data_IF_850075251391
#
_entry.id   IF_850075251391
#
_cell.length_a   1.000
_cell.length_b   1.000
_cell.length_c   1.000
_cell.angle_alpha   90.00
_cell.angle_beta   90.00
_cell.angle_gamma   90.00
#
_symmetry.space_group_name_H-M   'P 1'
#
loop_
_entity.id
_entity.type
_entity.pdbx_description
1 polymer ?
#
# COMPACT_ATOMS: atom_id res chain seq x y z
N UNK A 1 -18.18 19.84 2.59
CA UNK A 1 -19.32 20.55 0.85
C UNK A 1 -20.33 20.04 1.27
N UNK A 2 -21.35 20.14 2.19
CA UNK A 2 -22.58 19.99 2.63
C UNK A 2 -23.33 18.59 2.64
N UNK A 3 -22.39 17.51 1.71
CA UNK A 3 -23.13 16.08 1.51
C UNK A 3 -22.93 15.63 2.74
N UNK A 4 -23.51 14.26 3.16
CA UNK A 4 -23.32 13.97 4.49
C UNK A 4 -22.64 12.68 4.27
N UNK A 5 -21.61 11.91 4.19
CA UNK A 5 -21.01 10.39 4.13
C UNK A 5 -21.30 9.28 4.68
N UNK A 6 -21.79 8.16 4.07
CA UNK A 6 -21.57 6.94 4.72
C UNK A 6 -21.23 6.14 4.42
N UNK A 7 -20.76 5.07 5.57
CA UNK A 7 -19.99 3.86 5.12
C UNK A 7 -20.53 2.68 5.52
N UNK A 8 -19.99 1.84 4.38
CA UNK A 8 -20.66 0.50 4.68
C UNK A 8 -19.67 -0.20 5.06
N UNK A 9 -19.39 -1.13 5.51
CA UNK A 9 -18.26 -2.46 6.02
C UNK A 9 -19.10 -4.22 5.65
N UNK A 10 -17.86 -4.73 5.63
CA UNK A 10 -18.42 -6.17 5.11
C UNK A 10 -16.98 -6.56 5.28
N UNK A 11 -16.87 -7.38 6.73
CA UNK A 11 -15.80 -8.48 6.73
C UNK A 11 -15.55 -9.80 5.51
N UNK A 12 -14.65 -9.91 5.11
CA UNK A 12 -14.13 -10.89 4.07
C UNK A 12 -13.43 -11.89 4.33
N UNK A 13 -12.27 -11.99 5.73
CA UNK A 13 -11.86 -12.82 6.26
C UNK A 13 -10.77 -13.04 5.08
N UNK A 14 -10.37 -11.99 4.15
CA UNK A 14 -9.05 -12.13 3.36
C UNK A 14 -9.20 -13.08 2.11
N UNK A 15 -10.95 -13.69 2.10
CA UNK A 15 -11.34 -14.30 1.14
C UNK A 15 -12.00 -13.87 -0.02
N UNK A 16 -11.19 -14.59 -1.37
CA UNK A 16 -11.72 -12.97 -2.33
C UNK A 16 -13.76 -13.54 -3.10
N UNK A 17 -13.65 -14.96 -2.84
CA UNK A 17 -15.27 -15.19 -3.16
C UNK A 17 -16.03 -14.31 -2.20
N UNK A 18 -15.57 -13.75 -1.09
CA UNK A 18 -16.29 -13.40 -0.02
C UNK A 18 -16.62 -11.84 -0.16
N UNK A 19 -15.50 -11.28 -0.66
CA UNK A 19 -15.17 -9.91 -0.71
C UNK A 19 -15.48 -9.82 -1.92
N UNK A 20 -16.13 -10.36 -3.16
CA UNK A 20 -17.13 -10.02 -4.14
C UNK A 20 -18.62 -10.11 -3.78
N UNK A 21 -18.88 -11.36 -3.29
CA UNK A 21 -20.23 -11.23 -2.54
C UNK A 21 -20.61 -9.98 -1.65
N UNK A 22 -19.62 -9.24 -0.86
CA UNK A 22 -19.64 -8.12 -0.23
C UNK A 22 -19.71 -6.81 -0.73
N UNK A 23 -18.92 -6.59 -1.66
CA UNK A 23 -19.05 -6.04 -2.95
C UNK A 23 -20.33 -6.13 -3.48
N UNK A 24 -20.96 -7.00 -4.33
CA UNK A 24 -22.35 -7.09 -4.62
C UNK A 24 -23.69 -6.71 -4.05
N UNK A 25 -23.63 -7.10 -2.71
CA UNK A 25 -24.46 -6.80 -1.20
C UNK A 25 -23.95 -5.22 -1.07
N UNK A 26 -23.32 -4.62 -1.25
CA UNK A 26 -22.84 -2.99 -0.35
C UNK A 26 -23.21 -1.89 -1.89
N UNK A 27 -22.64 -2.36 -2.82
CA UNK A 27 -22.27 -1.31 -3.97
C UNK A 27 -23.57 -0.29 -4.50
N UNK A 28 -25.46 -1.09 -3.75
CA UNK A 28 -26.36 -0.64 -4.49
C UNK A 28 -27.02 0.25 -3.01
N UNK A 29 -26.32 -0.06 -2.21
CA UNK A 29 -26.93 0.31 -0.32
C UNK A 29 -26.56 2.12 -0.43
N UNK A 30 -27.81 2.68 -0.15
CA UNK A 30 -27.78 4.34 0.26
C UNK A 30 -27.84 5.16 -1.06
N UNK A 31 -28.43 4.50 -2.16
CA UNK A 31 -28.25 5.04 -3.30
C UNK A 31 -27.20 5.12 -4.32
N UNK A 32 -26.13 4.13 -3.75
CA UNK A 32 -25.74 3.31 -4.60
C UNK A 32 -24.01 4.07 -3.99
N UNK A 33 -23.42 2.67 -4.39
CA UNK A 33 -21.58 3.83 -3.68
C UNK A 33 -20.79 4.09 -4.73
N UNK A 34 -20.54 5.34 -3.86
CA UNK A 34 -19.54 6.73 -4.80
C UNK A 34 -18.20 6.15 -4.99
N UNK A 35 -17.64 5.18 -4.13
CA UNK A 35 -16.18 4.36 -4.23
C UNK A 35 -16.16 3.35 -3.62
N UNK A 36 -15.13 2.52 -3.87
CA UNK A 36 -15.12 1.70 -3.09
C UNK A 36 -13.47 0.76 -2.94
N UNK A 37 -13.51 0.36 -1.36
CA UNK A 37 -12.01 0.13 -0.94
C UNK A 37 -12.54 -1.05 -0.52
N UNK A 38 -11.62 -2.37 -1.53
CA UNK A 38 -11.39 -3.65 -1.34
C UNK A 38 -10.80 -4.26 0.09
N UNK A 39 -9.95 -3.14 0.33
CA UNK A 39 -8.63 -3.70 1.15
C UNK A 39 -7.82 -5.13 1.12
N UNK A 40 -8.08 -5.60 0.13
CA UNK A 40 -7.46 -6.72 -0.17
C UNK A 40 -6.63 -7.13 -1.79
N UNK A 41 -6.03 -7.14 -1.93
CA UNK A 41 -5.41 -7.43 -3.39
C UNK A 41 -6.27 -8.44 -4.22
N UNK A 42 -6.49 -9.55 -3.84
CA UNK A 42 -7.08 -10.88 -4.29
C UNK A 42 -8.57 -10.27 -4.93
N UNK A 43 -9.17 -9.38 -3.80
CA UNK A 43 -10.10 -8.99 -4.15
C UNK A 43 -10.49 -7.79 -5.15
N UNK A 44 -9.24 -7.13 -5.09
CA UNK A 44 -9.06 -5.93 -5.87
C UNK A 44 -8.78 -6.23 -7.40
N UNK A 45 -8.09 -7.41 -7.29
CA UNK A 45 -8.22 -8.66 -8.91
C UNK A 45 -9.26 -8.75 -9.34
N UNK A 46 -10.41 -9.41 -8.38
CA UNK A 46 -11.76 -9.35 -9.19
C UNK A 46 -12.49 -8.78 -8.90
N UNK A 47 -12.53 -7.78 -8.38
CA UNK A 47 -13.20 -6.22 -8.68
C UNK A 47 -12.96 -5.62 -10.05
N UNK A 48 -11.69 -5.67 -10.32
CA UNK A 48 -11.36 -4.77 -11.33
C UNK A 48 -11.89 -4.53 -13.15
N UNK A 49 -12.50 -6.38 -13.02
CA UNK A 49 -13.62 -6.84 -14.07
C UNK A 49 -14.75 -6.28 -14.08
N UNK A 50 -15.42 -6.21 -12.52
CA UNK A 50 -16.41 -5.66 -12.43
C UNK A 50 -16.87 -4.19 -12.31
N UNK A 51 -15.57 -3.54 -11.45
CA UNK A 51 -15.70 -2.20 -11.02
C UNK A 51 -16.11 -1.25 -12.49
N UNK A 52 -15.90 -1.38 -14.14
CA UNK A 52 -16.10 -0.70 -15.11
C UNK A 52 -17.62 -0.69 -15.57
N UNK A 53 -18.41 -1.46 -15.24
CA UNK A 53 -19.97 -2.13 -15.33
C UNK A 53 -20.61 -1.32 -14.47
N UNK A 54 -20.36 -1.16 -13.40
CA UNK A 54 -20.98 -0.87 -12.09
C UNK A 54 -20.61 0.82 -12.01
N UNK A 55 -19.51 1.35 -12.59
CA UNK A 55 -19.09 2.84 -12.68
C UNK A 55 -18.68 2.84 -10.72
N UNK A 56 -17.74 2.30 -10.37
CA UNK A 56 -17.33 2.46 -8.98
C UNK A 56 -15.97 2.45 -9.33
N UNK A 57 -14.70 3.63 -8.51
CA UNK A 57 -13.64 3.99 -8.40
C UNK A 57 -13.79 2.62 -7.35
N UNK A 58 -12.44 1.82 -7.30
CA UNK A 58 -11.61 1.13 -6.37
C UNK A 58 -10.25 1.88 -5.94
N UNK A 59 -10.32 2.49 -4.40
CA UNK A 59 -9.60 3.05 -4.22
C UNK A 59 -8.87 2.44 -3.40
N UNK A 60 -7.12 2.16 -3.83
CA UNK A 60 -6.67 0.76 -3.05
C UNK A 60 -5.12 1.44 -2.52
N UNK A 61 -5.02 2.66 -1.65
CA UNK A 61 -4.13 3.49 -1.71
C UNK A 61 -2.82 2.50 -1.10
N UNK A 62 -1.91 2.35 -1.83
CA UNK A 62 -0.72 1.25 -1.50
C UNK A 62 -0.84 -0.49 -1.92
N UNK A 63 -1.93 -0.44 -2.81
CA UNK A 63 -1.98 -1.92 -2.24
C UNK A 63 -3.12 -2.09 -3.53
N UNK A 64 -3.32 -3.48 -4.15
CA UNK A 64 -3.74 -4.31 -5.18
C UNK A 64 -2.80 -4.16 -6.44
N UNK A 65 -3.08 -4.22 -7.88
CA UNK A 65 -2.96 -4.10 -8.62
C UNK A 65 -1.71 -3.21 -9.03
N UNK A 66 -0.41 -3.58 -9.11
CA UNK A 66 0.57 -2.55 -9.79
C UNK A 66 0.92 -1.83 -11.06
N UNK A 67 0.25 -2.65 -12.00
CA UNK A 67 0.20 -1.90 -12.92
C UNK A 67 -1.53 -1.14 -13.08
N UNK A 68 -1.73 -1.16 -12.87
CA UNK A 68 -3.03 -0.16 -12.25
C UNK A 68 -2.67 1.33 -11.97
N UNK A 69 -1.88 1.67 -11.80
CA UNK A 69 -0.65 2.96 -11.89
C UNK A 69 -1.02 3.44 -13.56
N UNK A 70 -1.23 2.39 -14.24
CA UNK A 70 -1.96 3.01 -15.79
C UNK A 70 -3.23 3.14 -15.73
N UNK A 71 -3.62 4.83 -15.93
CA UNK A 71 -4.91 4.66 -15.89
C UNK A 71 -5.53 4.83 -17.23
N UNK A 72 -4.47 4.99 -18.44
CA UNK A 72 -5.18 4.87 -19.79
C UNK A 72 -6.05 3.28 -19.95
N UNK A 73 -5.45 1.79 -19.08
CA UNK A 73 -6.06 0.83 -19.06
C UNK A 73 -6.76 0.69 -17.87
N UNK A 74 -6.56 0.93 -17.18
CA UNK A 74 -7.02 0.98 -15.97
C UNK A 74 -7.95 1.97 -15.36
N UNK A 75 -8.96 2.12 -16.24
CA UNK A 75 -10.32 3.11 -15.65
C UNK A 75 -10.61 3.10 -14.57
N UNK A 76 -10.86 2.44 -13.61
CA UNK A 76 -11.52 2.88 -12.22
C UNK A 76 -10.60 2.24 -10.77
N UNK A 77 -9.63 1.94 -11.36
CA UNK A 77 -8.11 1.36 -10.06
C UNK A 77 -7.31 2.80 -10.13
N UNK A 78 -7.70 3.12 -8.36
CA UNK A 78 -6.54 3.96 -7.73
C UNK A 78 -5.86 3.60 -6.83
N UNK A 79 -4.53 3.42 -7.09
CA UNK A 79 -3.44 2.85 -6.24
C UNK A 79 -3.17 4.24 -5.82
N UNK A 80 -3.76 4.94 -5.27
CA UNK A 80 -3.06 6.15 -4.84
C UNK A 80 -1.98 5.75 -3.64
N UNK A 81 -0.91 7.10 -3.77
CA UNK A 81 0.69 7.36 -3.38
C UNK A 81 1.53 6.19 -3.29
N UNK A 82 1.19 5.34 -3.78
CA UNK A 82 2.21 4.31 -4.33
C UNK A 82 1.69 2.84 -4.97
N UNK A 83 2.74 1.96 -4.80
CA UNK A 83 2.22 0.43 -5.26
C UNK A 83 3.09 -0.60 -4.64
N UNK A 84 3.16 -1.65 -4.93
CA UNK A 84 3.69 -2.63 -4.58
C UNK A 84 5.16 -2.65 -5.40
N UNK A 85 5.35 -2.28 -6.19
CA UNK A 85 6.60 -2.21 -7.21
C UNK A 85 7.35 -0.73 -6.73
N UNK A 86 6.63 0.18 -6.19
CA UNK A 86 7.48 1.43 -5.54
C UNK A 86 8.02 0.83 -4.53
N UNK A 87 7.29 0.19 -3.47
CA UNK A 87 7.90 -0.27 -2.24
C UNK A 87 9.39 -1.62 -2.78
N UNK A 88 8.88 -2.40 -3.33
CA UNK A 88 10.11 -3.36 -3.50
C UNK A 88 11.21 -2.50 -4.40
N UNK A 89 11.32 -1.24 -5.13
CA UNK A 89 12.40 -0.56 -5.50
C UNK A 89 12.69 -0.04 -4.46
N UNK A 90 11.93 0.68 -3.33
CA UNK A 90 12.95 1.36 -2.57
C UNK A 90 13.40 0.73 -1.36
N UNK A 91 12.83 -0.45 -1.66
CA UNK A 91 13.58 -1.47 0.01
C UNK A 91 15.25 -2.08 -0.58
N UNK A 92 14.92 -1.93 -2.42
CA UNK A 92 16.70 -2.69 -2.92
C UNK A 92 17.31 -1.08 -2.84
N UNK A 93 16.60 0.16 -3.36
CA UNK A 93 17.63 1.02 -2.90
C UNK A 93 18.32 1.26 -1.23
N UNK A 94 17.91 1.06 -0.66
CA UNK A 94 18.11 1.51 0.97
C UNK A 94 19.00 0.25 1.05
N UNK A 95 18.55 -1.14 0.87
CA UNK A 95 19.66 -2.22 0.63
C UNK A 95 20.85 -1.48 0.29
N UNK A 96 21.03 -1.33 -1.32
CA UNK A 96 21.88 -1.44 -1.69
C UNK A 96 22.88 0.12 -1.14
N UNK A 97 22.16 1.09 -0.77
CA UNK A 97 22.42 2.33 -0.32
C UNK A 97 23.53 1.76 1.43
N UNK A 98 23.10 0.86 2.15
CA UNK A 98 23.34 0.25 3.18
C UNK A 98 24.59 -0.74 2.94
N UNK A 99 25.09 -1.19 1.71
CA UNK A 99 25.92 -2.22 1.20
C UNK A 99 26.89 -1.16 0.60
N UNK A 100 26.98 -0.35 0.51
CA UNK A 100 28.12 0.88 0.07
C UNK A 100 28.15 0.77 -1.43
N UNK A 101 26.65 1.17 -1.87
CA UNK A 101 26.58 0.94 -3.60
C UNK A 101 25.41 0.18 -4.08
N UNK A 102 25.25 0.52 -5.38
CA UNK A 102 24.22 -0.55 -6.19
C UNK A 102 25.29 -1.88 -6.84
N UNK A 103 26.47 -1.55 -6.64
CA UNK A 103 27.98 -2.34 -7.50
C UNK A 103 27.91 -3.35 -6.09
N UNK A 104 27.80 -3.25 -4.87
CA UNK A 104 27.88 -4.20 -4.35
C UNK A 104 26.97 -5.62 -3.85
N UNK A 105 26.04 -5.11 -4.87
CA UNK A 105 24.56 -5.97 -4.40
C UNK A 105 24.96 -7.34 -5.20
N UNK A 106 26.05 -6.70 -6.51
CA UNK A 106 26.53 -8.26 -7.22
C UNK A 106 26.79 -9.44 -6.11
N UNK A 107 26.41 -10.84 -6.74
CA UNK A 107 26.69 -12.21 -6.31
C UNK A 107 25.56 -11.59 -4.86
N UNK A 108 25.53 -10.66 -4.12
CA UNK A 108 24.91 -10.88 -2.78
C UNK A 108 23.68 -11.92 -2.96
N UNK A 109 22.66 -12.32 -1.63
CA UNK A 109 21.88 -13.10 -1.93
C UNK A 109 20.28 -12.73 -1.28
N UNK A 110 19.37 -12.16 -1.80
CA UNK A 110 18.06 -12.01 -1.22
C UNK A 110 17.06 -13.04 -1.69
N UNK A 111 16.42 -13.20 -0.56
CA UNK A 111 15.28 -13.75 0.11
C UNK A 111 14.17 -13.33 0.35
N UNK A 112 13.36 -13.82 -0.54
CA UNK A 112 11.79 -13.15 -0.47
C UNK A 112 10.62 -13.88 0.38
N UNK A 113 10.23 -13.45 1.73
CA UNK A 113 9.69 -14.50 2.04
C UNK A 113 8.05 -13.66 2.04
N UNK A 114 7.15 -14.57 1.22
CA UNK A 114 6.21 -13.80 0.64
C UNK A 114 4.93 -14.83 1.12
N UNK A 115 3.75 -13.98 1.15
CA UNK A 115 2.35 -14.40 1.38
C UNK A 115 2.04 -15.33 -0.08
N UNK A 116 1.40 -16.68 0.15
CA UNK A 116 1.12 -17.04 -0.59
C UNK A 116 -0.46 -16.82 -1.20
N UNK A 117 -0.41 -15.56 -1.99
CA UNK A 117 -1.55 -14.63 -2.20
C UNK A 117 -1.29 -13.53 -3.52
N UNK A 118 -2.50 -13.22 -4.08
CA UNK A 118 -1.97 -12.16 -5.13
C UNK A 118 -1.34 -10.83 -4.31
N UNK A 119 -1.53 -10.53 -3.58
CA UNK A 119 -0.45 -10.06 -2.51
C UNK A 119 0.98 -9.99 -2.87
N UNK A 120 1.30 -11.50 -2.19
CA UNK A 120 2.82 -11.64 -2.15
C UNK A 120 3.45 -11.74 -2.93
N UNK A 121 2.71 -12.06 -3.97
CA UNK A 121 3.25 -12.22 -5.53
C UNK A 121 3.41 -11.04 -6.27
N UNK A 122 2.98 -10.05 -6.02
CA UNK A 122 3.26 -8.66 -6.83
C UNK A 122 4.72 -8.00 -6.34
N UNK A 123 5.50 -8.49 -5.02
CA UNK A 123 6.63 -8.11 -4.92
C UNK A 123 7.56 -8.58 -6.21
N UNK A 124 7.46 -9.99 -6.67
CA UNK A 124 8.12 -10.67 -7.33
C UNK A 124 8.74 -9.84 -8.83
N UNK A 125 7.86 -9.28 -9.60
CA UNK A 125 8.19 -8.83 -10.65
C UNK A 125 9.43 -7.80 -10.20
N UNK A 126 9.37 -6.79 -9.33
CA UNK A 126 9.96 -5.89 -9.24
C UNK A 126 11.32 -6.21 -9.00
N UNK A 127 11.52 -7.29 -8.26
CA UNK A 127 12.48 -7.70 -6.87
C UNK A 127 13.51 -8.47 -8.30
N UNK A 128 12.36 -9.37 -8.96
CA UNK A 128 13.28 -10.13 -10.49
C UNK A 128 13.79 -8.78 -11.15
N UNK A 129 13.09 -7.76 -11.59
CA UNK A 129 13.79 -6.95 -12.37
C UNK A 129 15.20 -5.81 -11.87
N UNK A 130 15.34 -5.97 -10.49
CA UNK A 130 16.82 -5.36 -10.05
C UNK A 130 17.13 -6.47 -9.33
N UNK A 131 17.22 -7.73 -9.23
CA UNK A 131 18.32 -8.69 -9.18
C UNK A 131 18.65 -9.34 -10.61
N UNK A 132 18.29 -8.96 -11.66
CA UNK A 132 18.34 -8.87 -12.84
C UNK A 132 19.45 -7.68 -13.08
N UNK A 133 19.30 -6.52 -12.88
CA UNK A 133 20.13 -5.27 -12.79
C UNK A 133 21.23 -5.28 -12.54
N UNK A 134 21.14 -5.31 -10.98
CA UNK A 134 22.14 -5.80 -9.80
C UNK A 134 22.74 -6.95 -9.74
N UNK A 135 22.50 -7.91 -10.46
CA UNK A 135 23.27 -9.02 -10.51
C UNK A 135 23.57 -9.88 -8.87
N UNK A 136 22.30 -9.61 -8.03
CA UNK A 136 21.97 -10.26 -6.84
C UNK A 136 21.17 -11.83 -7.24
N UNK A 137 21.47 -12.80 -6.33
CA UNK A 137 20.32 -14.11 -6.81
C UNK A 137 19.20 -13.33 -5.81
N UNK A 138 17.95 -13.96 -6.45
CA UNK A 138 16.75 -13.93 -5.28
C UNK A 138 16.16 -15.52 -5.37
N UNK A 139 16.03 -15.64 -3.95
CA UNK A 139 14.86 -16.90 -3.84
C UNK A 139 13.71 -16.17 -3.33
N UNK A 140 12.71 -17.34 -3.57
CA UNK A 140 11.48 -17.08 -3.85
C UNK A 140 10.83 -18.03 -2.61
N UNK A 141 10.34 -17.44 -1.57
CA UNK A 141 10.04 -18.56 -0.07
C UNK A 141 8.46 -18.24 -0.04
N UNK A 142 7.58 -18.90 -0.74
CA UNK A 142 6.07 -18.86 -0.24
C UNK A 142 5.44 -19.46 0.96
N UNK A 143 4.88 -18.85 2.09
CA UNK A 143 4.38 -19.09 3.09
C UNK A 143 2.69 -19.01 2.97
N UNK A 144 2.37 -20.15 3.23
CA UNK A 144 0.41 -20.36 2.55
C UNK A 144 -0.37 -19.46 3.68
N UNK A 145 -1.36 -18.67 3.62
CA UNK A 145 -2.05 -18.50 4.65
C UNK A 145 -2.64 -19.19 5.63
N UNK A 146 -2.86 -18.64 6.79
CA UNK A 146 -2.23 -17.39 7.71
C UNK A 146 -1.05 -17.33 7.89
N UNK A 147 -0.13 -17.47 7.93
CA UNK A 147 1.24 -17.35 7.46
C UNK A 147 2.06 -18.24 9.33
N UNK A 148 1.11 -18.80 9.73
CA UNK A 148 1.64 -19.24 11.14
C UNK A 148 2.67 -20.35 10.81
N UNK A 149 2.80 -21.23 9.66
CA UNK A 149 3.90 -22.04 9.54
C UNK A 149 5.11 -22.01 8.41
N UNK A 150 5.90 -21.48 9.36
CA UNK A 150 6.88 -20.98 8.88
C UNK A 150 8.91 -21.67 8.97
N UNK A 151 8.14 -22.38 9.92
CA UNK A 151 9.30 -23.55 10.38
C UNK A 151 10.80 -24.25 9.19
N UNK A 152 9.95 -24.43 8.12
CA UNK A 152 10.41 -24.90 6.86
C UNK A 152 11.41 -23.90 6.50
N UNK A 153 10.42 -22.79 6.24
CA UNK A 153 11.28 -21.70 5.60
C UNK A 153 12.57 -21.20 6.10
N UNK A 154 12.33 -20.76 7.70
CA UNK A 154 13.88 -20.65 8.42
C UNK A 154 14.63 -21.52 8.60
N UNK A 155 14.32 -23.01 8.67
CA UNK A 155 15.28 -24.07 8.35
C UNK A 155 15.92 -23.60 7.19
N UNK A 156 15.56 -23.03 6.01
CA UNK A 156 16.31 -23.53 4.64
C UNK A 156 17.10 -21.78 4.43
N UNK A 157 16.35 -20.58 5.34
CA UNK A 157 16.94 -19.33 5.39
C UNK A 157 18.60 -19.69 6.07
N UNK A 158 18.32 -20.22 7.34
CA UNK A 158 19.38 -20.69 8.10
C UNK A 158 20.17 -21.59 7.50
N UNK A 159 20.06 -23.06 7.20
CA UNK A 159 20.96 -22.72 5.57
C UNK A 159 21.59 -22.11 4.56
N UNK A 160 20.63 -21.32 3.46
CA UNK A 160 21.52 -20.99 2.74
C UNK A 160 21.70 -19.46 3.10
N UNK A 161 21.75 -18.80 4.26
CA UNK A 161 22.01 -17.71 4.52
C UNK A 161 21.86 -16.39 3.99
N UNK A 162 20.83 -15.82 3.14
CA UNK A 162 21.20 -15.05 2.20
C UNK A 162 21.16 -13.77 3.25
N UNK A 163 21.70 -12.63 2.58
CA UNK A 163 22.34 -11.62 3.03
C UNK A 163 21.06 -10.56 3.37
N UNK A 164 20.08 -10.73 2.88
CA UNK A 164 19.15 -9.87 3.01
C UNK A 164 17.99 -10.70 2.88
N UNK A 165 16.37 -10.58 3.86
CA UNK A 165 15.41 -11.22 3.69
C UNK A 165 14.02 -9.81 3.64
N UNK A 166 13.59 -9.92 2.57
CA UNK A 166 12.62 -9.21 2.36
C UNK A 166 11.16 -9.80 3.07
N UNK A 167 10.28 -9.20 3.82
CA UNK A 167 9.15 -10.09 4.33
C UNK A 167 7.62 -9.34 3.47
N UNK A 168 7.57 -10.08 2.43
CA UNK A 168 5.86 -9.00 2.05
C UNK A 168 5.01 -10.24 2.47
N UNK A 169 4.30 -10.28 3.92
CA UNK A 169 3.31 -10.41 4.97
C UNK A 169 2.87 -9.40 5.28
N UNK A 170 1.75 -9.98 5.84
CA UNK A 170 0.61 -9.11 6.94
C UNK A 170 0.43 -10.10 7.67
N UNK A 171 -0.17 -8.99 9.02
CA UNK A 171 -0.75 -10.07 10.42
C UNK A 171 0.17 -10.90 10.79
N UNK A 172 -0.89 -11.89 11.38
CA UNK A 172 0.11 -12.87 12.38
C UNK A 172 1.31 -13.30 11.20
N UNK A 173 1.54 -13.95 10.14
CA UNK A 173 2.70 -14.00 9.50
C UNK A 173 3.99 -13.02 9.81
N UNK A 174 3.92 -12.22 10.28
CA UNK A 174 5.12 -10.71 10.28
C UNK A 174 5.43 -11.41 11.73
N UNK A 175 4.36 -11.28 12.56
CA UNK A 175 5.29 -11.41 13.99
C UNK A 175 6.03 -12.94 13.98
N UNK A 176 5.55 -14.26 13.39
CA UNK A 176 5.74 -15.52 13.21
C UNK A 176 7.32 -15.38 12.65
N UNK A 177 7.10 -14.86 11.42
CA UNK A 177 8.63 -14.68 10.93
C UNK A 177 9.68 -14.08 12.08
N UNK A 178 9.22 -13.18 13.17
CA UNK A 178 10.17 -12.38 13.49
C UNK A 178 10.69 -12.94 14.58
N UNK A 179 9.50 -14.02 15.17
CA UNK A 179 10.31 -15.25 16.09
C UNK A 179 10.52 -16.24 15.65
N UNK A 180 10.65 -16.69 14.48
CA UNK A 180 11.28 -17.52 13.90
C UNK A 180 12.85 -17.26 13.14
N UNK A 181 12.84 -15.95 12.91
CA UNK A 181 14.52 -15.44 12.82
C UNK A 181 15.21 -14.90 13.89
N UNK A 182 14.46 -14.73 15.16
CA UNK A 182 14.84 -15.00 16.58
C UNK A 182 15.45 -16.22 16.88
N UNK A 183 14.79 -17.10 16.77
CA UNK A 183 14.90 -18.90 17.17
C UNK A 183 16.23 -19.23 16.33
N UNK A 184 16.29 -18.74 14.65
CA UNK A 184 17.27 -19.23 14.20
C UNK A 184 18.99 -18.72 13.92
N UNK A 185 18.65 -17.19 15.00
CA UNK A 185 19.77 -16.09 15.04
C UNK A 185 20.29 -15.47 13.78
N UNK A 186 19.12 -15.46 13.06
CA UNK A 186 18.88 -14.36 11.62
C UNK A 186 19.18 -13.21 12.13
N UNK A 187 19.91 -12.04 11.74
CA UNK A 187 20.25 -10.81 12.06
C UNK A 187 18.85 -10.14 11.96
N UNK A 188 18.19 -9.16 12.82
CA UNK A 188 17.18 -8.09 12.07
C UNK A 188 17.47 -6.72 11.59
N UNK A 189 18.41 -6.60 11.33
CA UNK A 189 18.68 -5.76 10.72
C UNK A 189 18.99 -5.84 9.16
N UNK A 190 19.20 -6.99 8.34
CA UNK A 190 18.89 -7.30 7.50
C UNK A 190 17.51 -8.24 6.84
N UNK A 191 16.62 -7.41 7.48
CA UNK A 191 15.26 -7.87 7.75
C UNK A 191 14.21 -7.14 7.17
N UNK A 192 13.62 -6.67 5.50
CA UNK A 192 12.91 -5.36 5.15
C UNK A 192 11.35 -5.76 5.40
N UNK A 193 10.28 -5.45 5.87
CA UNK A 193 8.97 -5.90 5.54
C UNK A 193 8.77 -4.35 4.80
N UNK A 194 7.72 -5.05 3.82
CA UNK A 194 6.64 -4.24 3.13
C UNK A 194 5.93 -3.20 4.64
N UNK A 195 5.43 -2.41 3.75
CA UNK A 195 4.16 -1.31 4.59
C UNK A 195 2.86 -2.11 5.59
N UNK A 196 3.03 -3.18 5.06
CA UNK A 196 1.97 -4.53 5.82
C UNK A 196 2.54 -4.84 7.08
N UNK A 197 3.76 -4.99 6.37
CA UNK A 197 4.77 -5.62 7.92
C UNK A 197 5.68 -4.74 8.20
N UNK A 198 5.32 -3.57 8.57
CA UNK A 198 5.76 -2.54 9.65
C UNK A 198 5.03 -1.73 10.79
N UNK A 199 4.32 -2.11 12.03
CA UNK A 199 3.37 -1.51 11.85
C UNK A 199 3.27 -2.21 13.87
N UNK A 200 3.06 -1.72 14.31
CA UNK A 200 3.11 -2.31 16.00
C UNK A 200 2.64 -3.53 16.73
N UNK A 201 1.71 -4.03 16.45
CA UNK A 201 1.08 -5.48 16.43
C UNK A 201 2.32 -6.20 15.88
N UNK A 202 3.33 -6.13 14.85
CA UNK A 202 4.00 -7.25 14.44
C UNK A 202 5.14 -7.54 15.00
N UNK A 203 5.59 -6.38 16.19
CA UNK A 203 7.03 -6.04 16.60
C UNK A 203 6.32 -6.05 18.04
N UNK A 204 5.50 -5.64 19.22
CA UNK A 204 5.25 -4.98 20.34
C UNK A 204 5.34 -6.62 20.90
N UNK A 205 4.82 -7.39 20.59
CA UNK A 205 5.09 -8.43 21.81
C UNK A 205 6.43 -9.36 21.76
N UNK A 206 7.47 -8.87 20.83
CA UNK A 206 8.59 -9.54 20.47
C UNK A 206 9.30 -8.51 21.01
N UNK A 207 9.46 -7.27 21.41
CA UNK A 207 10.08 -6.44 22.19
C UNK A 207 11.53 -5.64 21.33
N UNK A 208 12.73 -6.11 22.59
CA UNK A 208 13.52 -6.43 21.67
C UNK A 208 14.21 -7.27 20.49
N UNK A 209 13.59 -8.58 21.05
CA UNK A 209 14.07 -9.43 19.66
C UNK A 209 13.51 -9.28 18.50
N UNK A 210 12.94 -7.97 18.58
CA UNK A 210 13.01 -7.99 17.18
C UNK A 210 13.18 -6.38 16.99
N UNK A 211 14.33 -6.06 17.85
CA UNK A 211 14.92 -4.44 17.50
C UNK A 211 16.41 -4.93 15.77
N UNK A 212 15.77 -3.49 15.44
CA UNK A 212 16.82 -3.48 13.88
C UNK A 212 15.97 -4.31 12.75
N UNK A 213 14.72 -4.32 13.04
CA UNK A 213 13.98 -5.12 11.64
C UNK A 213 13.61 -3.68 11.57
N UNK A 214 13.88 -3.89 9.80
CA UNK A 214 13.11 -2.63 9.22
C UNK A 214 11.79 -2.79 8.06
N UNK A 215 11.33 -1.52 7.97
CA UNK A 215 10.27 -1.48 6.86
C UNK A 215 9.69 -0.47 6.62
N UNK A 216 9.37 -0.77 5.32
CA UNK A 216 8.96 0.25 4.10
C UNK A 216 7.75 1.05 4.47
N UNK A 217 7.65 2.48 4.98
CA UNK A 217 6.81 3.11 4.82
C UNK A 217 6.24 4.24 3.56
N UNK A 218 4.79 4.48 3.28
CA UNK A 218 4.88 5.85 2.41
C UNK A 218 3.98 6.92 3.33
N UNK A 219 3.52 6.85 4.49
CA UNK A 219 3.55 7.74 5.36
C UNK A 219 4.09 7.59 6.33
N UNK A 220 3.90 8.93 7.22
CA UNK A 220 4.34 8.68 8.94
C UNK A 220 3.47 7.65 9.88
N UNK A 221 4.27 6.70 10.57
CA UNK A 221 4.10 5.95 11.23
C UNK A 221 4.24 6.65 12.53
N UNK A 222 3.33 6.13 13.52
CA UNK A 222 3.48 6.04 14.72
C UNK A 222 3.57 7.73 15.09
N UNK A 223 3.34 8.68 14.85
CA UNK A 223 3.10 9.75 15.43
C UNK A 223 2.04 10.68 15.50
N UNK A 224 1.82 10.52 16.98
CA UNK A 224 0.68 10.72 18.37
C UNK A 224 0.52 12.28 17.85
N UNK A 225 1.53 12.85 17.72
CA UNK A 225 2.34 14.74 17.44
C UNK A 225 1.37 15.64 16.17
N UNK A 226 1.00 14.31 15.88
CA UNK A 226 0.56 15.24 14.02
C UNK A 226 -0.90 15.94 14.20
N UNK A 227 -1.38 16.88 13.65
CA UNK A 227 -2.80 17.34 13.86
C UNK A 227 -3.41 16.87 13.42
N UNK A 228 -3.87 15.72 12.53
CA UNK A 228 -4.66 15.49 12.34
C UNK A 228 -5.40 14.31 13.57
N UNK A 229 -4.10 13.41 14.58
CA UNK A 229 -4.36 12.74 15.16
C UNK A 229 -4.47 13.50 16.76
N UNK A 230 -4.16 14.78 16.79
CA UNK A 230 -4.85 15.40 18.00
C UNK A 230 -6.35 15.69 17.56
N UNK A 231 -6.40 16.04 16.61
CA UNK A 231 -7.66 16.41 16.07
C UNK A 231 -8.80 15.53 16.49
N UNK A 232 -8.62 13.67 16.19
CA UNK A 232 -9.25 12.88 16.33
C UNK A 232 -9.48 12.76 17.51
N UNK A 233 -7.62 12.76 18.45
CA UNK A 233 -8.03 12.81 20.02
C UNK A 233 -9.27 13.83 21.06
N UNK A 234 -9.29 14.82 20.49
CA UNK A 234 -10.12 15.81 20.89
C UNK A 234 -11.23 16.00 20.26
N UNK A 235 -11.57 16.02 18.86
CA UNK A 235 -12.79 16.08 19.04
C UNK A 235 -13.64 14.73 18.71
N UNK A 236 -13.01 13.61 18.23
CA UNK A 236 -14.02 11.86 18.71
C UNK A 236 -13.85 11.41 19.85
N UNK A 237 -12.44 11.04 20.09
CA UNK A 237 -12.51 10.29 21.49
C UNK A 237 -12.79 11.36 23.19
N UNK A 238 -12.42 12.23 23.20
CA UNK A 238 -12.64 12.84 24.37
C UNK A 238 -14.12 13.30 24.60
N UNK A 239 -14.69 12.89 23.17
CA UNK A 239 -16.34 13.19 23.68
C UNK A 239 -17.23 12.15 23.13
N UNK A 240 -16.01 11.06 23.68
CA UNK A 240 -16.98 9.41 24.05
C UNK A 240 -17.53 8.82 22.26
N UNK A 241 -16.90 9.51 21.41
CA UNK A 241 -17.51 8.81 20.02
C UNK A 241 -16.32 7.95 19.37
N UNK A 242 -15.32 7.84 19.63
CA UNK A 242 -14.24 6.90 18.98
C UNK A 242 -14.95 5.65 19.39
N UNK A 243 -14.52 4.84 18.70
CA UNK A 243 -14.31 3.35 18.51
C UNK A 243 -12.71 2.88 18.77
N UNK A 244 -12.24 1.87 19.64
CA UNK A 244 -11.09 1.10 19.64
C UNK A 244 -10.34 1.94 20.93
N UNK A 245 -9.09 1.46 20.94
CA UNK A 245 -8.33 1.95 21.93
C UNK A 245 -7.60 2.78 21.52
N UNK A 246 -8.17 4.61 22.73
CA UNK A 246 -7.56 5.26 22.04
C UNK A 246 -6.02 5.55 22.20
N UNK A 247 -5.34 4.93 22.90
CA UNK A 247 -3.87 4.86 23.06
C UNK A 247 -3.10 4.35 21.32
N UNK A 248 -4.03 3.60 20.90
CA UNK A 248 -3.40 3.27 19.25
C UNK A 248 -3.82 4.05 18.30
N UNK A 249 -4.53 5.40 19.15
CA UNK A 249 -4.42 6.57 17.51
C UNK A 249 -3.52 7.20 17.50
N UNK A 250 -3.22 7.14 16.02
CA UNK A 250 -1.43 7.82 15.69
C UNK A 250 -0.70 6.37 15.29
N UNK A 251 -1.23 4.81 15.61
CA UNK A 251 0.04 3.97 15.23
C UNK A 251 -0.27 3.70 14.07
N UNK A 252 0.97 3.25 13.12
CA UNK A 252 1.20 2.70 11.71
C UNK A 252 -0.35 2.38 11.05
N UNK A 253 -0.84 1.05 11.98
CA UNK A 253 -2.13 0.96 11.10
C UNK A 253 -3.12 1.89 10.88
N UNK A 254 -3.54 2.63 12.27
CA UNK A 254 -4.44 3.39 12.45
C UNK A 254 -3.86 5.01 11.22
N UNK A 255 -2.96 5.20 11.19
CA UNK A 255 -2.58 6.36 10.15
C UNK A 255 -3.14 6.19 8.51
N UNK A 256 -3.03 4.60 8.35
CA UNK A 256 -3.18 4.01 7.15
C UNK A 256 -4.32 4.33 7.09
N UNK A 257 -5.79 4.38 7.75
CA UNK A 257 -6.79 4.50 8.12
C UNK A 257 -7.38 6.01 7.50
N UNK A 258 -6.93 6.47 8.48
CA UNK A 258 -6.95 7.87 8.05
C UNK A 258 -6.51 8.90 6.76
N UNK A 259 -5.74 8.42 6.20
CA UNK A 259 -5.15 8.80 5.32
C UNK A 259 -5.88 8.13 4.01
N UNK A 260 -6.31 6.89 4.20
CA UNK A 260 -7.20 5.89 2.89
C UNK A 260 -8.35 6.85 3.05
N UNK A 261 -9.07 7.28 3.83
CA UNK A 261 -10.15 8.01 4.43
C UNK A 261 -10.16 9.31 3.72
N UNK A 262 -8.76 10.30 3.94
CA UNK A 262 -8.44 11.00 2.89
C UNK A 262 -9.00 11.60 1.98
N UNK A 263 -8.21 9.96 1.43
CA UNK A 263 -8.36 10.23 -0.19
C UNK A 263 -9.37 9.63 -0.67
N UNK A 264 -10.55 9.26 -0.13
CA UNK A 264 -11.68 8.42 -0.75
C UNK A 264 -12.56 9.75 -0.59
N UNK A 265 -12.40 11.09 0.62
CA UNK A 265 -13.24 12.46 0.96
C UNK A 265 -12.55 13.28 -0.26
N UNK A 266 -11.33 13.15 -0.90
CA UNK A 266 -10.62 14.08 -1.48
C UNK A 266 -10.51 13.97 -2.66
N UNK A 267 -10.83 12.85 -3.40
CA UNK A 267 -11.33 12.52 -4.61
C UNK A 267 -12.40 13.35 -5.00
N UNK A 268 -13.84 12.80 -4.04
CA UNK A 268 -15.16 13.08 -4.15
C UNK A 268 -14.79 14.69 -4.45
N UNK A 269 -14.56 15.46 -2.85
CA UNK A 269 -14.45 17.19 -2.82
C UNK A 269 -14.01 17.44 -4.32
N UNK A 270 -12.76 17.19 -4.50
CA UNK A 270 -12.37 17.46 -6.02
C UNK A 270 -13.28 17.66 -7.00
N UNK A 271 -13.87 16.17 -7.31
CA UNK A 271 -15.00 16.11 -8.25
C UNK A 271 -16.24 17.32 -7.76
N UNK A 272 -16.67 17.94 -6.68
CA UNK A 272 -18.00 18.90 -6.81
C UNK A 272 -17.15 20.16 -6.79
N UNK A 273 -16.34 20.24 -6.88
CA UNK A 273 -15.47 21.85 -6.93
C UNK A 273 -15.55 21.53 -8.72
N UNK A 274 -15.91 20.58 -9.57
CA UNK A 274 -16.08 20.37 -11.05
C UNK A 274 -17.72 20.84 -11.32
N UNK A 275 -18.41 19.83 -10.19
CA UNK A 275 -19.86 19.57 -10.75
C UNK A 275 -20.66 20.18 -9.93
N UNK A 276 -20.18 20.78 -8.69
CA UNK A 276 -21.33 21.74 -7.86
C UNK A 276 -20.87 21.16 -6.28
N UNK A 277 -20.71 22.22 -5.80
CA UNK A 277 -20.52 21.59 -4.50
C UNK A 277 -22.08 21.51 -3.81
N UNK A 278 -22.06 20.80 -2.36
CA UNK A 278 -23.49 20.24 -2.13
C UNK A 278 -23.79 18.95 -2.91
N UNK A 279 -23.40 18.44 -3.90
CA UNK A 279 -24.09 17.67 -5.09
C UNK A 279 -23.34 16.39 -4.29
N UNK A 280 -24.02 15.45 -4.43
CA UNK A 280 -23.87 13.69 -4.29
C UNK A 280 -23.01 13.65 -5.69
N UNK A 281 -21.85 12.93 -5.55
CA UNK A 281 -21.50 12.22 -7.13
C UNK A 281 -21.23 11.45 -7.08
N UNK A 282 -21.58 10.68 -8.79
CA UNK A 282 -21.84 9.81 -8.93
C UNK A 282 -20.39 9.26 -8.93
N UNK A 283 -20.62 7.55 -9.54
CA UNK A 283 -19.01 6.89 -9.38
C UNK A 283 -18.38 7.84 -11.10
N UNK A 284 -19.12 8.09 -11.49
CA UNK A 284 -18.13 8.55 -12.81
C UNK A 284 -17.61 9.71 -12.72
N UNK A 285 -18.31 10.99 -11.79
CA UNK A 285 -17.77 11.90 -11.28
C UNK A 285 -17.00 12.09 -10.34
N UNK A 286 -16.97 10.90 -9.30
CA UNK A 286 -15.89 10.50 -8.73
C UNK A 286 -14.74 10.30 -9.13
N UNK A 287 -14.77 9.39 -10.24
CA UNK A 287 -13.70 8.91 -11.11
C UNK A 287 -12.82 10.49 -11.24
N UNK A 288 -13.43 11.19 -12.11
CA UNK A 288 -13.14 12.52 -12.39
C UNK A 288 -11.96 13.08 -11.59
N UNK A 289 -12.49 13.02 -10.45
CA UNK A 289 -12.26 13.81 -9.17
C UNK A 289 -10.79 13.16 -8.66
N UNK A 290 -10.66 11.67 -9.20
CA UNK A 290 -9.36 11.16 -8.88
C UNK A 290 -8.17 11.27 -9.77
N UNK A 291 -9.05 11.13 -10.59
CA UNK A 291 -7.93 11.58 -11.86
C UNK A 291 -7.25 13.39 -12.13
N UNK A 292 -8.03 13.84 -11.73
CA UNK A 292 -7.55 15.52 -11.42
C UNK A 292 -7.40 15.78 -9.69
N UNK A 293 -6.80 14.72 -8.76
CA UNK A 293 -6.62 14.76 -7.55
C UNK A 293 -5.33 15.47 -7.55
N UNK A 294 -5.30 16.89 -6.40
CA UNK A 294 -3.69 17.32 -6.87
C UNK A 294 -3.97 17.84 -4.88
N UNK A 295 -3.12 16.80 -4.23
CA UNK A 295 -2.92 17.53 -2.76
C UNK A 295 -1.51 17.85 -2.58
N UNK A 296 -1.55 19.04 -2.99
CA UNK A 296 -0.23 19.87 -2.59
C UNK A 296 0.68 19.92 -0.86
N UNK A 297 1.88 19.99 -0.64
CA UNK A 297 1.91 20.33 0.54
C UNK A 297 0.77 21.03 1.12
N UNK A 298 0.82 22.41 0.70
CA UNK A 298 -0.10 23.35 1.46
C UNK A 298 -1.55 22.54 1.72
N UNK A 299 -2.29 22.14 1.15
CA UNK A 299 -3.38 21.30 1.18
C UNK A 299 -3.13 19.95 2.31
N UNK A 300 -2.10 19.07 2.11
CA UNK A 300 -1.94 18.06 2.96
C UNK A 300 -2.03 18.85 4.55
N UNK A 301 -1.33 20.21 4.78
CA UNK A 301 -0.72 20.92 5.79
C UNK A 301 -2.19 21.31 6.79
N UNK A 302 -3.12 21.95 5.16
CA UNK A 302 -4.59 22.33 5.90
C UNK A 302 -5.72 21.40 6.24
N UNK A 303 -5.27 20.40 6.00
CA UNK A 303 -6.10 18.90 6.31
C UNK A 303 -5.54 17.96 7.31
N UNK A 304 -4.21 18.41 8.12
CA UNK A 304 -3.54 18.16 9.72
C UNK A 304 -2.55 16.79 9.29
N UNK A 305 -2.12 16.75 7.82
CA UNK A 305 -1.01 15.38 7.46
C UNK A 305 0.12 16.05 7.06
N UNK A 306 0.77 17.31 7.46
CA UNK A 306 1.81 17.54 7.54
C UNK A 306 2.57 16.54 7.72
N UNK A 307 4.08 16.28 7.63
CA UNK A 307 4.85 15.69 7.42
C UNK A 307 4.35 14.37 7.38
N UNK A 308 2.71 13.92 7.14
CA UNK A 308 2.35 12.38 7.08
C UNK A 308 2.82 11.83 6.42
N UNK A 309 2.68 12.94 4.76
CA UNK A 309 2.68 12.53 3.42
C UNK A 309 3.54 13.17 2.66
N UNK A 310 3.70 12.92 1.65
CA UNK A 310 4.42 13.28 0.06
C UNK A 310 3.10 13.89 -0.54
N UNK A 311 3.30 14.98 -1.10
CA UNK A 311 1.98 15.40 -2.10
C UNK A 311 2.02 14.06 -3.31
N UNK A 312 0.72 14.10 -3.55
CA UNK A 312 -0.44 13.46 -4.69
C UNK A 312 -0.90 14.24 -5.39
N UNK A 313 -0.29 13.79 -6.70
CA UNK A 313 -0.99 14.53 -8.13
C UNK A 313 -1.26 13.23 -8.92
N UNK A 314 -2.50 12.97 -9.00
CA UNK A 314 -2.90 12.28 -10.37
C UNK A 314 -3.39 12.56 -11.65
N UNK A 315 -3.31 11.66 -12.73
CA UNK A 315 -4.15 12.32 -13.84
C UNK A 315 -4.91 10.89 -14.31
N UNK A 316 -5.76 11.36 -15.42
CA UNK A 316 -6.43 10.20 -16.59
C UNK A 316 -5.09 9.21 -16.69
N UNK A 317 -3.53 9.66 -16.92
CA UNK A 317 -2.76 8.58 -17.35
C UNK A 317 -2.14 7.75 -16.22
N UNK A 318 -1.99 8.86 -14.92
CA UNK A 318 -1.24 8.31 -13.64
C UNK A 318 -2.48 8.14 -12.79
N UNK A 319 -2.55 7.27 -12.19
CA UNK A 319 -3.68 7.20 -10.96
C UNK A 319 -2.66 6.58 -10.03
N UNK A 320 -1.27 6.87 -9.95
CA UNK A 320 -0.56 6.19 -8.67
C UNK A 320 -0.37 7.59 -7.93
N UNK A 321 -0.25 8.73 -8.61
CA UNK A 321 0.12 9.93 -8.34
C UNK A 321 1.13 10.36 -7.14
N UNK A 322 1.72 9.49 -6.46
CA UNK A 322 3.01 10.01 -5.81
C UNK A 322 3.93 8.65 -6.11
N UNK A 323 5.51 8.48 -5.85
CA UNK A 323 6.21 7.28 -5.87
C UNK A 323 7.46 7.06 -4.66
N UNK A 324 6.84 7.99 -3.88
CA UNK A 324 8.07 8.42 -2.48
C UNK A 324 7.27 6.95 -1.44
N UNK A 325 8.74 6.81 -0.51
CA UNK A 325 8.62 5.80 0.56
C UNK A 325 9.75 6.11 0.81
N UNK A 326 10.15 5.27 2.01
CA UNK A 326 11.17 5.68 3.47
C UNK A 326 11.22 4.32 4.20
N UNK A 327 12.08 4.50 4.85
CA UNK A 327 12.57 3.13 5.71
C UNK A 327 12.38 3.46 7.17
N UNK A 328 11.96 2.97 8.16
CA UNK A 328 11.75 3.07 9.12
C UNK A 328 12.40 1.39 10.39
N UNK A 329 12.80 2.40 10.96
CA UNK A 329 13.63 0.72 11.97
C UNK A 329 12.88 0.20 13.44
N UNK A 330 12.61 -0.77 13.81
CA UNK A 330 12.34 -0.65 15.16
C UNK A 330 12.96 -0.99 16.24
N UNK A 331 13.31 0.04 17.52
CA UNK A 331 14.47 -0.16 18.30
C UNK A 331 14.55 -0.34 19.78
N UNK A 332 13.20 -1.51 19.51
CA UNK A 332 12.12 -2.23 20.67
C UNK A 332 11.98 -1.91 21.24
N UNK A 333 11.56 -0.61 21.26
CA UNK A 333 10.26 -0.24 21.56
C UNK A 333 9.18 1.00 20.88
N UNK A 334 9.58 1.42 19.83
CA UNK A 334 9.17 2.17 19.06
C UNK A 334 9.78 2.51 17.60
N UNK A 335 8.88 2.52 16.53
CA UNK A 335 9.39 2.54 15.37
C UNK A 335 10.10 4.34 15.14
N UNK A 336 11.19 4.16 14.20
CA UNK A 336 12.26 5.33 14.30
C UNK A 336 12.27 5.42 12.57
N UNK A 337 12.45 6.50 11.75
CA UNK A 337 13.02 7.08 10.43
C UNK A 337 14.19 6.65 10.61
N UNK A 338 14.71 5.44 10.02
CA UNK A 338 16.37 5.54 9.30
C UNK A 338 16.52 6.01 8.31
N UNK A 339 15.84 6.15 7.14
CA UNK A 339 16.09 6.95 5.72
C UNK A 339 15.39 8.18 5.97
N UNK A 340 15.81 9.27 4.34
CA UNK A 340 15.49 9.65 4.10
C UNK A 340 14.46 9.28 3.30
N UNK A 341 12.93 10.15 2.40
CA UNK A 341 12.32 9.59 1.33
C UNK A 341 13.04 9.00 0.34
N UNK A 342 13.12 8.31 -0.18
CA UNK A 342 13.43 8.18 -1.46
C UNK A 342 12.28 7.95 -2.48
N UNK A 343 12.90 8.11 -3.84
CA UNK A 343 11.84 8.12 -4.95
C UNK A 343 12.01 6.73 -5.52
N UNK A 344 11.09 6.00 -6.04
CA UNK A 344 11.65 5.01 -6.77
C UNK A 344 11.76 5.19 -8.01
N UNK A 345 12.60 4.67 -8.59
CA UNK A 345 13.33 4.80 -10.36
C UNK A 345 12.10 4.43 -11.27
N UNK A 346 11.69 5.74 -11.63
CA UNK A 346 10.93 6.01 -13.03
C UNK A 346 11.32 4.93 -14.10
N UNK A 347 12.90 4.99 -14.43
CA UNK A 347 12.81 4.76 -15.75
C UNK A 347 12.63 2.52 -15.44
N UNK A 348 12.81 2.40 -14.28
CA UNK A 348 11.93 0.87 -13.88
C UNK A 348 10.48 0.76 -14.17
N UNK A 349 10.05 1.67 -13.06
CA UNK A 349 8.84 1.42 -12.78
C UNK A 349 7.51 1.79 -13.58
N UNK A 350 7.91 2.94 -14.51
CA UNK A 350 6.64 3.08 -15.99
C UNK A 350 6.99 2.51 -16.47
N UNK A 351 8.20 1.76 -17.24
CA UNK A 351 8.02 0.39 -18.24
C UNK A 351 7.54 -0.73 -17.61
N UNK A 352 7.80 -0.97 -16.83
CA UNK A 352 7.23 -2.34 -16.09
C UNK A 352 5.39 -1.52 -16.32
N UNK A 353 5.01 -1.07 -15.28
CA UNK A 353 3.49 -1.03 -15.33
C UNK A 353 2.89 -0.75 -16.76
N UNK A 354 3.68 0.04 -17.90
CA UNK A 354 3.11 0.18 -19.34
C UNK A 354 3.46 -1.43 -19.80
N UNK A 355 4.38 -2.41 -19.62
CA UNK A 355 4.35 -3.51 -20.57
C UNK A 355 3.21 -4.26 -19.50
N UNK A 356 2.59 -4.69 -18.57
CA UNK A 356 2.28 -4.76 -17.78
C UNK A 356 0.12 -4.53 -18.43
N UNK A 357 0.48 -3.27 -18.61
CA UNK A 357 -0.97 -2.58 -18.46
C UNK A 357 -1.46 -2.92 -19.83
N UNK A 358 -0.22 -3.23 -21.33
CA UNK A 358 -0.81 -3.81 -22.26
C UNK A 358 -1.07 -4.99 -22.43
N UNK A 359 -0.43 -6.09 -21.71
CA UNK A 359 -0.29 -7.43 -21.85
C UNK A 359 -1.98 -7.86 -21.25
N UNK A 360 -2.15 -6.82 -19.92
CA UNK A 360 -3.60 -7.04 -19.57
C UNK A 360 -4.64 -6.39 -20.72
N UNK A 361 -4.67 -5.08 -21.38
CA UNK A 361 -5.28 -4.80 -22.29
C UNK A 361 -5.33 -5.56 -23.53
N UNK A 362 -4.52 -6.02 -24.09
CA UNK A 362 -4.44 -7.12 -24.86
C UNK A 362 -5.49 -8.74 -24.83
N UNK A 363 -4.74 -9.41 -23.12
CA UNK A 363 -5.56 -9.99 -22.74
C UNK A 363 -7.08 -10.05 -22.72
N UNK A 364 -7.45 -8.85 -22.34
CA UNK A 364 -8.94 -8.50 -21.81
C UNK A 364 -9.87 -7.94 -23.16
N UNK A 365 -8.91 -7.83 -24.18
CA UNK A 365 -9.40 -6.70 -25.31
C UNK A 365 -9.88 -5.09 -25.27
N UNK A 366 -9.41 -4.88 -24.65
CA UNK A 366 -9.49 -3.52 -24.21
C UNK A 366 -8.87 -2.40 -24.84
N UNK A 367 -8.95 -1.26 -25.16
CA UNK A 367 -8.78 -0.19 -25.71
C UNK A 367 -8.44 0.90 -24.79
N UNK A 368 -6.75 0.93 -25.02
CA UNK A 368 -6.35 2.24 -23.89
C UNK A 368 -6.49 3.43 -24.47
N UNK A 369 -7.13 4.29 -23.24
CA UNK A 369 -7.70 5.42 -23.65
C UNK A 369 -6.43 6.44 -24.39
N UNK A 370 -7.25 7.34 -25.04
CA UNK A 370 -6.36 8.46 -25.90
C UNK A 370 -6.54 9.70 -24.82
N UNK A 371 -5.51 10.70 -25.15
CA UNK A 371 -5.17 12.05 -24.18
C UNK A 371 -6.81 12.49 -24.47
N UNK A 372 -7.23 12.48 -25.53
CA UNK A 372 -8.65 12.79 -26.17
C UNK A 372 -9.60 12.67 -24.82
N UNK A 373 -9.69 10.73 -24.52
CA UNK A 373 -10.52 10.53 -23.90
C UNK A 373 -10.36 10.74 -22.23
N UNK A 374 -9.33 11.26 -22.23
CA UNK A 374 -8.99 12.09 -20.70
C UNK A 374 -9.67 13.47 -20.59
N UNK A 375 -10.58 14.18 -21.62
CA UNK A 375 -10.76 16.00 -21.66
C UNK A 375 -12.40 15.84 -21.18
N UNK A 376 -13.17 14.55 -21.55
CA UNK A 376 -14.25 14.60 -20.77
C UNK A 376 -14.71 14.33 -19.78
#
# INVERSE_FOLDING_TARGET
NGVKVSFEECETGYATDRGVECYERLKGKNGGATVFQPLSTGITFALTEKAPGDKIPLITAGYGRSESADGGVFKWNFPLAGTYWVAGDVIIQDIAKKAGGADKLKGKHIALVYHDSPFGKEAIPILQERAAMHGFKLSLLPVTHPGVEQKSTWLQIRRDRPDYVVNWGWGVMNSTLLKEAQATGYPREQIYGVWWAGAEPDVKDIGMGAKGYNAITMQHGAEKGSAVVKEVLEKIHAKGQGTGPKDEVGEVLYMRGLFSAMFAIEGVRQAQEKYGKGKVMTGEQARWGYENLNLTQAKLDTLGFKGVLRPVSTSCADHMGANWARIHTWNGSKWEFTSDWYQADEQIIKPMVKAAADKYAAEKKLTRRTPADCQS
#
